data_IF_421684397459
#
_entry.id   IF_421684397459
#
_cell.length_a   1.000
_cell.length_b   1.000
_cell.length_c   1.000
_cell.angle_alpha   90.00
_cell.angle_beta   90.00
_cell.angle_gamma   90.00
#
_symmetry.space_group_name_H-M   'P 1'
#
loop_
_entity.id
_entity.type
_entity.pdbx_description
1 polymer ?
#
# COMPACT_ATOMS: atom_id res chain seq x y z
N UNK A 1 60.97 -18.84 8.86
CA UNK A 1 60.39 -18.04 8.32
C UNK A 1 59.56 -17.64 8.20
N UNK A 2 58.76 -16.29 9.20
CA UNK A 2 57.86 -15.66 9.49
C UNK A 2 57.80 -14.69 9.44
N UNK A 3 57.25 -14.16 8.25
CA UNK A 3 57.31 -12.78 8.71
C UNK A 3 55.39 -12.73 8.02
N UNK A 4 54.81 -12.31 8.81
CA UNK A 4 54.42 -10.45 9.08
C UNK A 4 53.41 -10.10 8.11
N UNK A 5 52.22 -10.28 8.80
CA UNK A 5 51.16 -10.02 8.52
C UNK A 5 50.32 -9.01 9.30
N UNK A 6 50.63 -7.81 9.69
CA UNK A 6 49.48 -6.78 10.72
C UNK A 6 49.36 -6.24 9.50
N UNK A 7 47.69 -6.09 9.34
CA UNK A 7 46.98 -5.90 9.39
C UNK A 7 46.16 -4.95 10.15
N UNK A 8 46.71 -3.47 9.74
CA UNK A 8 46.35 -2.24 10.12
C UNK A 8 44.87 -1.93 9.93
N UNK A 9 43.83 -1.98 10.25
CA UNK A 9 42.58 -2.11 10.24
C UNK A 9 42.38 -0.28 10.63
N UNK A 10 42.82 0.51 9.47
CA UNK A 10 42.63 1.91 9.98
C UNK A 10 40.59 2.17 9.35
N UNK A 11 40.16 2.13 10.78
CA UNK A 11 38.64 2.30 10.68
C UNK A 11 38.54 4.14 10.48
N UNK A 12 37.28 4.39 10.27
CA UNK A 12 36.92 5.79 9.61
C UNK A 12 36.49 6.47 10.88
N UNK A 13 37.21 7.12 11.82
CA UNK A 13 37.13 7.72 13.06
C UNK A 13 36.25 8.97 12.79
N UNK A 14 36.10 9.61 11.30
CA UNK A 14 35.48 10.61 11.02
C UNK A 14 33.79 10.34 11.02
N UNK A 15 33.23 9.30 10.88
CA UNK A 15 31.60 8.82 10.31
C UNK A 15 31.63 8.40 12.02
N UNK A 16 31.96 8.49 12.96
CA UNK A 16 31.56 8.31 14.30
C UNK A 16 31.60 9.73 14.82
N UNK A 17 31.61 10.87 14.56
CA UNK A 17 31.95 12.17 15.51
C UNK A 17 30.41 12.59 14.60
N UNK A 18 30.44 12.63 13.31
CA UNK A 18 29.33 13.54 12.72
C UNK A 18 27.96 12.45 13.23
N UNK A 19 28.20 11.26 13.38
CA UNK A 19 26.68 10.53 14.04
C UNK A 19 26.57 10.74 15.40
N UNK A 20 27.28 11.21 16.43
CA UNK A 20 27.34 11.25 17.76
C UNK A 20 26.76 12.88 18.07
N UNK A 21 26.87 13.74 16.52
CA UNK A 21 26.61 15.14 16.78
C UNK A 21 25.29 15.16 16.11
N UNK A 22 24.77 14.24 15.67
CA UNK A 22 23.60 14.27 14.65
C UNK A 22 22.57 13.85 16.18
N UNK A 23 23.36 12.26 16.46
CA UNK A 23 22.38 12.01 17.79
C UNK A 23 22.16 12.97 19.09
N UNK A 24 23.55 14.04 19.16
CA UNK A 24 22.90 14.54 20.34
C UNK A 24 22.17 16.22 19.75
N UNK A 25 22.18 16.34 18.47
CA UNK A 25 21.25 17.49 18.46
C UNK A 25 19.60 16.88 18.19
N UNK A 26 19.99 15.59 18.27
CA UNK A 26 18.13 14.85 18.08
C UNK A 26 17.75 14.79 19.17
N UNK A 27 18.55 14.23 20.09
CA UNK A 27 18.21 14.33 21.96
C UNK A 27 17.95 15.72 21.86
N UNK A 28 18.36 16.45 21.50
CA UNK A 28 18.11 17.72 22.41
C UNK A 28 17.01 19.02 21.71
N UNK A 29 16.60 18.43 20.43
CA UNK A 29 15.10 18.80 19.82
C UNK A 29 14.00 18.08 20.54
N UNK A 30 14.03 16.25 20.89
CA UNK A 30 13.36 15.59 21.21
C UNK A 30 13.16 16.62 22.92
N UNK A 31 14.05 16.53 23.61
CA UNK A 31 14.01 17.24 25.19
C UNK A 31 13.16 18.54 25.17
N UNK A 32 13.64 19.31 23.74
CA UNK A 32 12.89 20.37 23.57
C UNK A 32 11.04 20.46 23.20
N UNK A 33 11.09 19.55 22.36
CA UNK A 33 9.71 19.09 21.81
C UNK A 33 9.04 17.84 23.12
N UNK A 34 9.41 17.27 23.67
CA UNK A 34 8.15 15.99 24.17
C UNK A 34 8.71 16.38 25.80
N UNK A 35 9.58 16.99 26.27
CA UNK A 35 10.69 17.64 27.69
C UNK A 35 9.45 16.97 28.82
N UNK A 36 8.29 17.03 29.04
CA UNK A 36 7.43 16.56 29.62
C UNK A 36 7.34 14.84 29.81
N UNK A 37 7.13 14.11 28.59
CA UNK A 37 7.28 12.78 28.41
C UNK A 37 8.96 12.51 28.86
N UNK A 38 9.98 13.14 29.04
CA UNK A 38 11.08 12.36 29.55
C UNK A 38 11.50 12.86 30.98
N UNK A 39 11.07 13.16 31.61
CA UNK A 39 11.15 13.93 33.06
C UNK A 39 12.81 13.44 33.95
N UNK A 40 13.08 12.54 33.80
CA UNK A 40 14.64 12.00 33.99
C UNK A 40 15.34 11.65 33.51
N UNK A 41 15.83 11.75 31.99
CA UNK A 41 16.82 11.57 31.23
C UNK A 41 17.69 12.42 30.85
N UNK A 42 18.61 12.71 30.68
CA UNK A 42 19.80 13.41 30.08
C UNK A 42 19.96 13.22 28.94
N UNK A 43 19.87 14.56 28.33
CA UNK A 43 20.38 15.09 26.65
C UNK A 43 21.76 13.60 26.11
N UNK A 44 22.84 13.49 27.24
CA UNK A 44 23.49 12.65 26.86
C UNK A 44 23.16 11.41 27.25
N UNK A 45 22.41 10.57 27.75
CA UNK A 45 21.71 9.43 27.81
C UNK A 45 20.88 9.07 26.30
N UNK A 46 19.79 9.86 26.15
CA UNK A 46 19.23 10.05 24.79
C UNK A 46 20.18 9.89 23.93
N UNK A 47 21.04 11.27 23.62
CA UNK A 47 21.88 11.01 22.32
C UNK A 47 22.06 9.26 22.51
N UNK A 48 23.08 8.81 23.63
CA UNK A 48 23.70 7.30 23.17
C UNK A 48 22.47 6.30 22.75
N UNK A 49 21.28 6.81 23.58
CA UNK A 49 20.78 5.63 22.96
C UNK A 49 20.01 5.25 21.36
N UNK A 50 19.63 6.81 21.07
CA UNK A 50 19.84 7.27 19.62
C UNK A 50 21.01 6.74 18.80
N UNK A 51 22.14 6.75 19.21
CA UNK A 51 23.40 6.63 18.51
C UNK A 51 23.32 4.59 18.44
N UNK A 52 22.92 4.22 19.30
CA UNK A 52 22.37 2.38 19.66
C UNK A 52 21.55 1.91 18.53
N UNK A 53 20.45 2.94 18.66
CA UNK A 53 19.56 2.65 17.46
C UNK A 53 19.79 2.82 16.23
N UNK A 54 20.03 4.04 15.97
CA UNK A 54 20.69 4.20 14.71
C UNK A 54 21.81 3.40 14.02
N UNK A 55 22.57 2.65 14.81
CA UNK A 55 23.52 1.84 14.52
C UNK A 55 22.69 0.37 14.23
N UNK A 56 22.02 0.21 14.82
CA UNK A 56 20.84 -1.25 14.49
C UNK A 56 19.87 -1.27 13.12
N UNK A 57 19.66 -0.07 13.62
CA UNK A 57 17.73 0.67 12.53
C UNK A 57 18.46 1.22 11.09
N UNK A 58 19.59 2.34 11.03
CA UNK A 58 19.78 3.01 10.23
C UNK A 58 19.48 4.64 10.77
N UNK A 59 19.66 5.51 9.72
CA UNK A 59 19.93 6.80 10.06
C UNK A 59 18.26 7.07 9.96
N UNK A 60 17.31 6.11 9.22
CA UNK A 60 16.02 6.07 9.17
C UNK A 60 15.29 6.63 11.23
N UNK A 61 16.09 6.14 11.43
CA UNK A 61 15.85 5.79 13.41
C UNK A 61 15.61 7.60 13.57
N UNK A 62 16.52 8.22 13.00
CA UNK A 62 17.06 9.66 13.78
C UNK A 62 15.60 11.11 13.03
N UNK A 63 15.11 10.29 12.08
CA UNK A 63 13.74 11.09 11.71
C UNK A 63 12.58 10.23 12.35
N UNK A 64 12.61 8.98 12.54
CA UNK A 64 11.32 8.40 13.67
C UNK A 64 11.66 9.02 14.85
N UNK A 65 12.75 9.11 15.94
CA UNK A 65 12.78 9.57 16.70
C UNK A 65 12.06 11.38 16.94
N UNK A 66 12.31 11.70 15.71
CA UNK A 66 12.16 13.53 15.57
C UNK A 66 10.67 13.59 15.61
N UNK A 67 9.95 12.51 14.41
CA UNK A 67 8.58 12.35 14.30
C UNK A 67 7.70 12.14 15.76
N UNK A 68 8.37 11.40 16.16
CA UNK A 68 7.55 10.31 17.17
C UNK A 68 8.25 10.62 18.81
N UNK A 69 9.30 11.52 18.86
CA UNK A 69 9.59 11.23 20.13
C UNK A 69 10.27 10.15 20.95
N UNK A 70 10.32 10.08 22.30
CA UNK A 70 11.03 8.93 22.95
C UNK A 70 10.34 7.58 22.32
N UNK A 71 9.13 7.60 22.61
CA UNK A 71 8.13 6.14 21.91
C UNK A 71 8.84 5.66 20.94
N UNK A 72 9.75 6.18 19.78
CA UNK A 72 10.28 5.40 18.97
C UNK A 72 11.20 4.39 19.45
N UNK A 73 11.88 4.40 20.56
CA UNK A 73 12.27 3.37 20.69
C UNK A 73 11.43 1.68 21.04
N UNK A 74 10.77 2.46 22.15
CA UNK A 74 9.47 0.95 22.33
C UNK A 74 8.84 0.52 21.11
N UNK A 75 8.20 1.29 20.52
CA UNK A 75 7.59 0.94 18.78
C UNK A 75 8.79 -0.13 18.09
N UNK A 76 10.07 0.50 18.39
CA UNK A 76 10.98 -0.21 17.60
C UNK A 76 11.44 -2.06 18.03
N UNK A 77 11.46 -1.87 19.18
CA UNK A 77 12.00 -2.61 20.31
C UNK A 77 10.36 -3.85 20.02
N UNK A 78 8.76 -3.64 20.20
CA UNK A 78 7.77 -4.31 20.20
C UNK A 78 7.53 -4.42 18.60
N UNK A 79 7.99 -3.83 17.47
CA UNK A 79 8.33 -4.70 16.40
C UNK A 79 9.05 -5.76 15.81
N UNK A 80 10.24 -5.97 17.13
CA UNK A 80 10.61 -6.99 17.28
C UNK A 80 11.49 -7.72 15.97
N UNK A 81 11.25 -8.38 15.20
CA UNK A 81 12.32 -8.58 13.45
C UNK A 81 11.87 -8.21 12.84
N UNK A 82 10.41 -7.39 13.02
CA UNK A 82 9.57 -6.30 12.38
C UNK A 82 10.41 -4.33 12.40
N UNK A 83 11.26 -4.65 13.20
CA UNK A 83 11.72 -2.97 13.53
C UNK A 83 12.39 -2.08 13.05
N UNK A 84 12.84 -2.55 11.59
CA UNK A 84 13.76 -1.90 10.75
C UNK A 84 12.49 -1.17 9.68
N UNK A 85 11.52 -2.21 9.68
CA UNK A 85 10.43 -1.31 8.86
C UNK A 85 9.23 -0.43 9.77
N UNK A 86 9.22 -0.76 11.05
CA UNK A 86 8.14 0.12 12.07
C UNK A 86 9.55 1.48 11.94
N UNK A 87 10.56 1.41 11.92
CA UNK A 87 11.42 2.85 12.01
C UNK A 87 10.91 3.49 10.62
N UNK A 88 11.21 2.79 9.55
CA UNK A 88 10.79 3.57 8.50
C UNK A 88 9.38 4.17 8.39
N UNK A 89 8.37 3.73 9.04
CA UNK A 89 6.51 3.79 9.30
C UNK A 89 7.02 5.12 10.05
N UNK A 90 7.68 5.08 11.14
CA UNK A 90 7.20 6.06 11.74
C UNK A 90 8.26 7.49 11.26
N UNK A 91 9.02 7.12 10.86
CA UNK A 91 10.16 8.30 9.62
C UNK A 91 9.37 8.39 8.85
N UNK A 92 8.07 8.41 8.32
CA UNK A 92 7.06 8.98 7.71
C UNK A 92 6.02 9.60 7.85
N UNK A 93 5.30 8.32 8.98
CA UNK A 93 4.10 8.70 8.62
C UNK A 93 3.96 8.88 10.62
N UNK A 94 4.62 8.97 11.27
CA UNK A 94 4.82 9.34 12.59
C UNK A 94 4.34 8.85 13.41
N UNK A 95 3.74 9.40 14.46
CA UNK A 95 3.62 7.94 15.87
C UNK A 95 1.80 7.63 15.75
N UNK A 96 0.98 8.22 15.33
CA UNK A 96 -0.27 7.74 14.97
C UNK A 96 -1.08 6.78 14.25
N UNK A 97 0.31 6.63 12.87
CA UNK A 97 0.00 6.24 11.78
C UNK A 97 0.39 4.65 12.18
N UNK A 98 1.92 4.65 13.04
CA UNK A 98 2.45 3.43 13.20
C UNK A 98 1.82 2.26 14.08
N UNK A 99 1.20 3.43 15.17
CA UNK A 99 0.27 2.68 16.35
C UNK A 99 -1.02 1.95 15.82
N UNK A 100 -1.51 2.63 14.59
CA UNK A 100 -2.37 1.95 14.26
C UNK A 100 -2.34 0.74 13.24
N UNK A 101 -0.82 1.07 12.52
CA UNK A 101 -0.90 -0.45 11.43
C UNK A 101 -0.42 -1.73 12.37
N UNK A 102 0.47 -1.12 13.48
CA UNK A 102 1.33 -2.30 13.88
C UNK A 102 0.37 -2.99 15.31
N UNK A 103 -0.61 -2.04 15.41
CA UNK A 103 -2.05 -2.11 17.05
C UNK A 103 -2.41 -3.53 16.15
N UNK A 104 -2.72 -3.54 14.79
CA UNK A 104 -3.44 -4.53 14.15
C UNK A 104 -3.29 -5.31 13.45
N UNK A 105 -3.15 -7.03 13.53
CA UNK A 105 -2.28 -7.85 13.34
C UNK A 105 -2.15 -8.11 11.50
N UNK A 106 -3.34 -7.43 11.24
CA UNK A 106 -4.11 -8.24 9.62
C UNK A 106 -3.38 -6.71 9.27
N UNK A 107 -3.14 -5.56 9.66
CA UNK A 107 -2.66 -4.18 9.22
C UNK A 107 -0.82 -4.59 9.04
N UNK A 108 -0.40 -5.21 9.86
CA UNK A 108 1.34 -5.60 10.46
C UNK A 108 1.16 -6.47 9.28
N UNK A 109 0.67 -7.89 8.77
CA UNK A 109 0.72 -8.95 8.07
C UNK A 109 1.06 -8.17 7.05
N UNK A 110 -0.30 -7.24 6.02
CA UNK A 110 -0.20 -6.88 4.76
C UNK A 110 1.08 -5.56 4.83
N UNK A 111 1.09 -5.22 5.95
CA UNK A 111 2.59 -4.11 5.74
C UNK A 111 3.93 -5.34 5.93
N UNK A 112 4.07 -5.84 6.29
CA UNK A 112 5.23 -7.25 6.23
C UNK A 112 4.87 -7.50 4.92
N UNK A 113 4.30 -8.33 4.09
CA UNK A 113 4.11 -8.82 2.73
C UNK A 113 4.08 -7.51 1.59
N UNK A 114 3.67 -6.77 1.70
CA UNK A 114 3.85 -5.22 1.01
C UNK A 114 4.55 -4.38 0.81
N UNK A 115 5.07 -4.50 2.40
CA UNK A 115 5.95 -3.02 2.52
C UNK A 115 5.16 -1.96 2.93
N UNK A 116 5.92 -0.58 2.68
CA UNK A 116 5.60 0.51 2.50
C UNK A 116 4.12 1.26 2.07
N UNK A 117 4.30 0.79 0.66
CA UNK A 117 3.00 1.55 0.33
C UNK A 117 1.64 0.71 0.51
N UNK A 118 1.41 -0.32 1.37
CA UNK A 118 0.85 -0.91 1.79
C UNK A 118 0.19 -0.04 3.11
N UNK A 119 1.37 0.75 4.20
CA UNK A 119 1.24 1.22 5.19
C UNK A 119 0.49 2.10 4.53
N UNK A 120 1.13 2.71 3.72
CA UNK A 120 0.66 4.44 2.93
C UNK A 120 -0.63 4.20 2.79
N UNK A 121 -1.63 3.12 2.11
CA UNK A 121 -2.88 2.74 1.63
C UNK A 121 -3.46 2.65 3.00
N UNK A 122 -3.44 2.30 4.13
CA UNK A 122 -3.98 1.20 4.90
C UNK A 122 -4.11 3.10 5.90
N UNK A 123 -2.92 3.66 6.15
CA UNK A 123 -3.33 5.06 7.00
C UNK A 123 -4.13 5.94 6.12
N UNK A 124 -4.00 5.75 4.86
CA UNK A 124 -4.93 6.53 3.99
C UNK A 124 -6.31 6.54 4.17
N UNK A 125 -6.69 4.76 4.31
CA UNK A 125 -8.14 4.56 4.22
C UNK A 125 -8.29 3.33 5.46
N UNK A 126 -8.38 4.18 6.42
CA UNK A 126 -8.56 3.40 7.83
C UNK A 126 -9.62 2.60 7.91
N UNK A 127 -9.55 1.59 7.98
CA UNK A 127 -10.60 0.62 8.13
C UNK A 127 -10.93 -0.16 6.85
N UNK A 128 -10.84 0.85 6.15
CA UNK A 128 -11.53 0.91 4.49
C UNK A 128 -10.90 -0.24 3.37
N UNK A 129 -9.11 -0.22 3.72
CA UNK A 129 -8.11 -0.74 3.14
C UNK A 129 -7.98 -2.22 3.10
N UNK A 130 -8.07 -2.50 4.44
CA UNK A 130 -8.26 -3.87 4.47
C UNK A 130 -8.49 -5.26 3.96
N UNK A 131 -9.91 -5.43 3.59
CA UNK A 131 -10.67 -6.19 2.78
C UNK A 131 -10.19 -5.86 1.22
N UNK A 132 -9.90 -4.95 0.73
CA UNK A 132 -9.81 -4.53 -0.17
C UNK A 132 -8.28 -4.87 -0.92
N UNK A 133 -7.33 -4.83 -0.11
CA UNK A 133 -5.62 -5.49 -0.37
C UNK A 133 -5.82 -6.53 -0.09
N UNK A 134 -6.72 -7.43 0.75
CA UNK A 134 -6.85 -8.54 1.12
C UNK A 134 -7.56 -9.50 0.22
N UNK A 135 -8.20 -8.91 -0.71
CA UNK A 135 -8.73 -9.45 -1.51
C UNK A 135 -8.49 -9.48 -3.13
N UNK A 136 -7.41 -8.36 -3.05
CA UNK A 136 -6.78 -8.33 -4.59
C UNK A 136 -5.40 -7.79 -4.40
N UNK A 137 -4.68 -7.75 -3.30
CA UNK A 137 -3.30 -7.20 -3.21
C UNK A 137 -2.54 -6.31 -3.58
N UNK A 138 -1.69 -6.23 -4.51
CA UNK A 138 -0.72 -5.35 -4.87
C UNK A 138 -1.56 -4.01 -6.25
N UNK A 139 -2.54 -4.58 -6.91
CA UNK A 139 -3.23 -3.50 -7.48
C UNK A 139 -4.32 -2.69 -6.84
N UNK A 140 -4.76 -3.38 -5.96
CA UNK A 140 -5.43 -2.54 -4.79
C UNK A 140 -4.65 -1.55 -3.81
N UNK A 141 -3.36 -1.73 -3.38
CA UNK A 141 -2.56 -0.40 -2.71
C UNK A 141 -2.12 0.17 -3.40
N UNK A 142 -2.10 -0.07 -5.14
CA UNK A 142 -1.24 1.12 -5.84
C UNK A 142 -2.97 1.62 -6.62
N UNK A 143 -4.05 1.76 -6.40
CA UNK A 143 -5.62 2.23 -6.50
C UNK A 143 -5.70 2.86 -5.46
N UNK A 144 -5.59 2.37 -4.10
CA UNK A 144 -5.75 2.95 -2.81
C UNK A 144 -5.33 4.15 -2.30
N UNK A 145 -3.74 4.05 -3.08
CA UNK A 145 -2.55 4.93 -2.68
C UNK A 145 -3.12 6.27 -3.67
N UNK A 146 -3.45 6.14 -4.62
CA UNK A 146 -3.98 7.31 -5.30
C UNK A 146 -5.34 8.07 -5.05
N UNK A 147 -6.25 7.06 -5.16
CA UNK A 147 -7.63 7.82 -4.48
C UNK A 147 -7.59 8.27 -3.00
N UNK A 148 -8.45 9.36 -2.95
CA UNK A 148 -8.87 9.79 -2.29
C UNK A 148 -10.10 9.20 -1.25
N UNK A 149 -10.35 9.12 0.48
CA UNK A 149 -10.68 8.56 1.18
C UNK A 149 -12.23 8.33 0.95
N UNK A 150 -13.43 9.17 -0.15
CA UNK A 150 -14.85 8.92 -0.85
C UNK A 150 -14.50 7.80 -1.58
N UNK A 151 -13.31 7.55 -2.53
CA UNK A 151 -13.39 6.99 -3.44
C UNK A 151 -12.83 5.54 -2.98
N UNK A 152 -11.89 5.67 -1.97
CA UNK A 152 -11.68 4.45 -1.24
C UNK A 152 -12.65 3.58 -0.43
N UNK A 153 -13.81 4.13 0.05
CA UNK A 153 -15.17 4.04 0.78
C UNK A 153 -15.39 3.18 -0.31
N UNK A 154 -15.64 4.10 -1.61
CA UNK A 154 -16.70 3.25 -2.87
C UNK A 154 -16.33 2.15 -3.26
N UNK A 155 -14.49 1.90 -3.65
CA UNK A 155 -14.12 0.70 -3.89
C UNK A 155 -14.27 -0.27 -2.92
N UNK A 156 -14.54 -0.28 -1.76
CA UNK A 156 -14.85 -0.96 -0.32
C UNK A 156 -16.26 -1.68 -0.60
N UNK A 157 -17.27 -0.45 -0.67
CA UNK A 157 -18.69 -1.18 -1.04
C UNK A 157 -18.51 -1.68 -2.71
N UNK A 158 -17.73 -1.77 -3.68
CA UNK A 158 -18.18 -2.73 -4.90
C UNK A 158 -17.12 -3.88 -4.64
N UNK A 159 -16.47 -3.90 -3.34
CA UNK A 159 -15.96 -5.56 -3.49
C UNK A 159 -17.51 -6.07 -2.27
N UNK A 160 -17.84 -5.35 -1.12
CA UNK A 160 -18.91 -5.96 -0.74
C UNK A 160 -20.32 -6.37 -1.24
N UNK A 161 -20.54 -5.50 -2.32
CA UNK A 161 -21.77 -5.79 -3.42
C UNK A 161 -21.31 -6.82 -4.49
N UNK A 162 -20.03 -7.50 -4.64
CA UNK A 162 -19.53 -8.58 -5.02
C UNK A 162 -19.09 -7.62 -6.42
N UNK A 163 -19.29 -6.49 -6.63
CA UNK A 163 -19.47 -5.81 -7.98
C UNK A 163 -17.95 -6.02 -8.74
N UNK A 164 -17.10 -5.95 -7.75
CA UNK A 164 -15.98 -6.21 -8.62
C UNK A 164 -15.15 -7.54 -9.36
N UNK A 165 -16.21 -8.62 -8.49
CA UNK A 165 -15.84 -9.95 -8.92
C UNK A 165 -16.56 -10.41 -10.14
N UNK A 166 -17.71 -9.82 -10.14
CA UNK A 166 -18.79 -10.13 -11.05
C UNK A 166 -18.07 -9.48 -12.84
N UNK A 167 -17.24 -8.08 -12.44
CA UNK A 167 -16.88 -7.49 -13.62
C UNK A 167 -15.84 -8.67 -14.10
N UNK A 168 -15.21 -9.76 -13.56
CA UNK A 168 -13.94 -10.17 -13.92
C UNK A 168 -12.94 -10.04 -14.30
N UNK A 169 -12.84 -8.56 -14.24
CA UNK A 169 -11.59 -8.17 -14.71
C UNK A 169 -10.99 -7.22 -13.74
N UNK A 170 -11.21 -7.52 -12.13
CA UNK A 170 -10.67 -6.26 -11.25
C UNK A 170 -9.25 -5.83 -11.23
N UNK A 171 -8.12 -6.49 -11.27
CA UNK A 171 -6.72 -6.38 -11.32
C UNK A 171 -6.48 -5.29 -12.29
N UNK A 172 -7.61 -5.62 -13.84
CA UNK A 172 -6.82 -3.95 -14.46
C UNK A 172 -7.91 -2.89 -14.38
N UNK A 173 -8.78 -3.34 -14.08
CA UNK A 173 -9.44 -2.04 -13.59
C UNK A 173 -8.78 -1.22 -12.35
N UNK A 174 -8.06 -2.02 -11.38
CA UNK A 174 -7.51 -1.23 -10.03
C UNK A 174 -5.96 -0.87 -10.56
N UNK A 175 -5.36 -1.36 -11.86
CA UNK A 175 -4.36 -0.63 -11.96
C UNK A 175 -4.66 1.27 -12.81
N UNK A 176 -5.60 0.96 -13.68
CA UNK A 176 -6.21 2.13 -14.02
C UNK A 176 -6.66 2.95 -12.98
N UNK A 177 -7.77 2.49 -11.59
CA UNK A 177 -7.42 3.44 -10.82
C UNK A 177 -6.30 3.73 -10.06
N UNK A 178 -5.23 3.07 -10.22
CA UNK A 178 -4.00 3.51 -9.74
C UNK A 178 -3.22 4.09 -10.45
N UNK A 179 -3.11 4.30 -12.05
CA UNK A 179 -3.06 5.43 -12.76
C UNK A 179 -3.36 6.84 -12.85
N UNK A 180 -4.98 6.32 -12.81
CA UNK A 180 -5.53 7.74 -12.85
C UNK A 180 -6.50 8.13 -12.04
N UNK A 181 -6.34 7.59 -10.57
CA UNK A 181 -6.52 8.18 -9.51
C UNK A 181 -8.12 8.30 -9.42
N UNK A 182 -8.97 9.38 -8.80
CA UNK A 182 -10.05 9.94 -8.45
C UNK A 182 -10.88 9.80 -9.69
N UNK A 183 -10.32 10.04 -10.37
CA UNK A 183 -11.23 10.66 -11.63
C UNK A 183 -11.66 9.16 -12.43
N UNK A 184 -10.84 8.16 -12.42
CA UNK A 184 -11.18 6.72 -13.26
C UNK A 184 -12.04 5.86 -11.64
N UNK A 185 -11.83 6.39 -10.46
CA UNK A 185 -13.21 5.57 -10.06
C UNK A 185 -14.02 6.40 -10.30
N UNK A 186 -14.20 7.53 -10.18
CA UNK A 186 -15.58 8.18 -9.95
C UNK A 186 -16.33 7.64 -11.48
N UNK A 187 -15.33 7.68 -12.54
CA UNK A 187 -16.08 7.02 -13.30
C UNK A 187 -16.61 5.47 -13.64
N UNK A 188 -16.16 4.91 -12.86
CA UNK A 188 -16.45 3.42 -12.59
C UNK A 188 -17.39 3.50 -11.47
N UNK A 189 -17.37 4.58 -10.32
CA UNK A 189 -18.70 4.25 -9.35
C UNK A 189 -19.64 4.75 -10.17
N UNK A 190 -19.33 5.65 -11.10
CA UNK A 190 -20.94 6.32 -12.59
C UNK A 190 -21.58 5.07 -13.16
N UNK A 191 -20.86 3.97 -13.50
CA UNK A 191 -21.11 3.33 -14.58
C UNK A 191 -20.94 1.78 -14.04
N UNK A 192 -21.39 1.73 -13.31
CA UNK A 192 -20.50 0.46 -12.52
C UNK A 192 -21.61 -0.78 -12.73
N UNK A 193 -22.76 -0.63 -13.09
CA UNK A 193 -24.11 -1.63 -13.69
C UNK A 193 -23.95 -1.75 -15.16
N UNK A 194 -23.02 -0.57 -15.83
CA UNK A 194 -22.99 -0.81 -17.43
C UNK A 194 -21.53 -1.78 -17.63
N UNK A 195 -20.37 -1.16 -16.48
CA UNK A 195 -19.45 -2.12 -16.60
C UNK A 195 -19.59 -3.80 -16.71
N UNK A 196 -20.68 -4.29 -15.90
CA UNK A 196 -20.97 -5.49 -15.79
C UNK A 196 -20.96 -6.21 -17.14
N UNK A 197 -21.68 -5.52 -17.92
CA UNK A 197 -22.08 -5.63 -18.99
C UNK A 197 -20.39 -5.77 -20.50
N UNK A 198 -20.32 -6.15 -20.14
CA UNK A 198 -18.45 -6.67 -21.11
C UNK A 198 -18.12 -5.37 -22.11
N UNK A 199 -19.29 -4.83 -22.89
CA UNK A 199 -18.51 -4.37 -24.45
C UNK A 199 -17.70 -3.00 -23.71
N UNK A 200 -18.88 -2.33 -22.53
CA UNK A 200 -17.97 -0.58 -22.01
C UNK A 200 -16.87 -1.16 -21.35
N UNK A 201 -16.77 -1.68 -20.42
CA UNK A 201 -15.52 -2.12 -19.84
C UNK A 201 -14.32 -2.51 -20.57
N UNK A 202 -14.17 -3.02 -21.52
CA UNK A 202 -13.04 -2.70 -22.75
C UNK A 202 -13.00 -1.96 -23.34
N UNK A 203 -13.47 -0.75 -24.15
CA UNK A 203 -13.44 0.57 -24.27
C UNK A 203 -12.96 1.62 -23.05
N UNK A 204 -13.14 1.29 -21.82
CA UNK A 204 -12.85 2.22 -20.81
C UNK A 204 -11.32 1.55 -20.56
N UNK A 205 -10.76 0.14 -20.62
CA UNK A 205 -9.64 0.11 -20.42
C UNK A 205 -8.63 0.03 -21.40
N UNK A 206 -9.18 0.08 -22.50
CA UNK A 206 -8.63 1.13 -23.99
C UNK A 206 -7.81 2.19 -23.72
N UNK A 207 -9.13 2.91 -23.14
CA UNK A 207 -8.96 4.52 -22.98
C UNK A 207 -9.85 5.37 -22.28
N UNK A 208 -9.61 4.90 -20.73
CA UNK A 208 -9.97 5.96 -19.64
C UNK A 208 -10.15 7.08 -20.09
N UNK A 209 -9.50 8.39 -20.77
CA UNK A 209 -9.78 9.50 -21.07
C UNK A 209 -11.13 9.65 -22.15
N UNK A 210 -11.78 8.85 -22.45
CA UNK A 210 -12.70 9.09 -23.82
C UNK A 210 -13.89 9.34 -22.78
N UNK A 211 -14.20 8.97 -21.56
CA UNK A 211 -15.45 9.92 -20.80
C UNK A 211 -15.77 11.15 -20.76
N UNK A 212 -14.92 11.79 -21.00
CA UNK A 212 -14.97 13.37 -21.14
C UNK A 212 -15.25 14.12 -21.75
N UNK A 213 -15.73 13.94 -23.21
CA UNK A 213 -16.07 14.62 -24.16
C UNK A 213 -17.50 14.76 -24.36
N UNK A 214 -18.26 13.84 -23.51
CA UNK A 214 -19.56 13.88 -24.11
C UNK A 214 -20.98 14.92 -23.76
N UNK A 215 -20.58 15.71 -22.61
CA UNK A 215 -20.84 16.53 -21.54
C UNK A 215 -21.04 17.91 -22.26
N UNK A 216 -19.74 18.15 -22.26
CA UNK A 216 -19.12 19.65 -22.91
C UNK A 216 -19.45 20.10 -24.22
N UNK A 217 -20.00 18.95 -25.06
CA UNK A 217 -20.44 19.56 -26.36
C UNK A 217 -21.52 19.82 -26.64
N UNK A 218 -22.55 19.41 -25.94
CA UNK A 218 -24.01 19.52 -25.81
C UNK A 218 -24.55 21.73 -24.93
N UNK A 219 -23.48 22.52 -24.88
CA UNK A 219 -23.35 23.50 -24.27
C UNK A 219 -22.88 24.81 -25.30
N UNK A 220 -21.98 24.43 -26.16
CA UNK A 220 -21.83 25.52 -27.18
C UNK A 220 -23.16 25.66 -28.53
N UNK A 221 -23.52 26.35 -28.81
CA UNK A 221 -24.10 26.14 -29.95
C UNK A 221 -23.14 26.61 -31.11
N UNK A 222 -23.94 25.66 -31.83
CA UNK A 222 -23.81 26.14 -33.55
C UNK A 222 -22.71 26.89 -33.75
N UNK A 223 -21.68 26.47 -34.03
CA UNK A 223 -20.42 27.42 -35.18
C UNK A 223 -20.17 25.89 -35.81
N UNK A 224 -20.12 26.36 -37.68
CA UNK A 224 -20.11 24.76 -38.56
C UNK A 224 -18.08 25.38 -38.36
N UNK A 225 -17.68 24.23 -37.74
CA UNK A 225 -16.06 24.19 -37.52
C UNK A 225 -15.77 22.31 -37.98
N UNK A 226 -15.40 21.95 -38.82
CA UNK A 226 -15.44 21.27 -39.75
C UNK A 226 -15.11 19.91 -38.64
N UNK A 227 -15.58 18.64 -38.72
CA UNK A 227 -14.94 17.92 -38.16
C UNK A 227 -13.73 17.32 -38.08
N UNK A 228 -12.91 17.12 -37.61
CA UNK A 228 -11.69 16.04 -36.92
C UNK A 228 -12.14 15.38 -35.97
N UNK A 229 -13.34 14.31 -36.40
CA UNK A 229 -13.11 13.31 -35.23
C UNK A 229 -12.24 12.34 -34.97
N UNK A 230 -12.09 11.98 -34.18
CA UNK A 230 -11.06 10.50 -33.47
C UNK A 230 -11.81 9.40 -34.67
N UNK A 231 -11.42 9.37 -35.77
CA UNK A 231 -11.17 8.63 -36.62
C UNK A 231 -10.77 7.14 -36.00
N UNK A 232 -11.38 6.23 -35.91
CA UNK A 232 -10.89 4.52 -35.49
C UNK A 232 -9.55 4.13 -35.93
N UNK A 233 -8.84 4.04 -35.22
CA UNK A 233 -8.04 3.03 -35.93
C UNK A 233 -8.41 1.66 -36.25
N UNK A 234 -9.10 1.99 -37.62
CA UNK A 234 -9.57 0.39 -38.37
C UNK A 234 -8.76 -0.73 -38.34
N UNK A 235 -9.10 -1.75 -37.28
CA UNK A 235 -8.20 -2.91 -37.39
C UNK A 235 -8.18 -3.07 -38.87
N UNK A 236 -7.01 -3.35 -40.00
CA UNK A 236 -6.19 -3.84 -40.46
C UNK A 236 -6.74 -5.60 -40.47
N UNK A 237 -7.80 -6.05 -40.69
CA UNK A 237 -7.64 -7.15 -40.68
C UNK A 237 -7.25 -8.01 -42.08
N UNK A 238 -5.36 -7.94 -42.09
CA UNK A 238 -3.87 -8.68 -42.53
C UNK A 238 -4.05 -10.25 -42.61
N UNK A 239 -5.21 -11.01 -43.17
CA UNK A 239 -5.18 -12.33 -43.21
C UNK A 239 -3.74 -13.24 -42.78
N UNK A 240 -3.76 -13.74 -41.96
CA UNK A 240 -2.52 -14.53 -42.27
C UNK A 240 -3.38 -16.18 -41.62
N UNK A 241 -3.49 -16.97 -42.97
CA UNK A 241 -4.30 -18.31 -42.94
C UNK A 241 -3.14 -18.95 -42.68
N UNK A 242 -2.03 -19.68 -41.65
CA UNK A 242 -0.71 -20.32 -41.39
C UNK A 242 -1.57 -21.60 -40.87
N UNK A 243 -1.98 -23.07 -41.47
CA UNK A 243 -2.10 -23.94 -40.60
C UNK A 243 -1.36 -24.86 -39.73
N UNK A 244 -1.48 -24.88 -38.43
CA UNK A 244 -0.77 -26.06 -37.82
C UNK A 244 -1.62 -27.06 -36.99
N UNK A 245 -2.14 -28.33 -37.75
CA UNK A 245 -2.46 -29.31 -36.83
C UNK A 245 -1.68 -29.28 -35.77
N UNK A 246 -2.55 -29.49 -34.02
CA UNK A 246 -3.32 -31.39 -34.05
C UNK A 246 -1.91 -31.91 -33.70
N UNK A 247 -1.96 -31.26 -31.86
CA UNK A 247 -1.99 -32.83 -31.18
C UNK A 247 -2.42 -32.45 -29.46
N UNK A 248 -3.63 -33.78 -28.99
CA UNK A 248 -3.43 -33.29 -27.93
C UNK A 248 -2.46 -33.94 -26.66
N UNK A 249 -2.84 -32.94 -25.73
CA UNK A 249 -2.04 -32.97 -24.13
C UNK A 249 -3.53 -32.73 -23.26
N UNK A 250 -3.67 -33.95 -22.69
CA UNK A 250 -4.65 -34.24 -21.31
C UNK A 250 -4.19 -33.11 -20.46
N UNK A 251 -5.04 -32.45 -19.36
CA UNK A 251 -5.25 -31.91 -18.55
C UNK A 251 -5.45 -33.19 -17.75
N UNK A 252 -5.05 -33.07 -16.66
CA UNK A 252 -5.59 -34.05 -15.46
C UNK A 252 -6.50 -32.89 -14.37
N UNK A 253 -7.79 -33.18 -14.05
CA UNK A 253 -8.56 -33.27 -13.10
C UNK A 253 -7.61 -32.60 -11.88
N UNK A 254 -7.55 -31.95 -11.64
CA UNK A 254 -6.72 -31.37 -9.82
C UNK A 254 -8.49 -31.02 -9.28
N UNK A 255 -9.06 -32.19 -8.39
CA UNK A 255 -9.82 -31.89 -6.99
C UNK A 255 -8.84 -31.84 -5.89
N UNK A 256 -9.43 -30.82 -5.51
CA UNK A 256 -8.96 -31.07 -3.77
C UNK A 256 -10.70 -30.63 -3.35
N UNK A 257 -11.49 -32.22 -2.29
CA UNK A 257 -10.96 -32.65 -1.32
C UNK A 257 -11.49 -31.60 0.05
N UNK A 258 -12.26 -31.65 0.53
CA UNK A 258 -12.85 -31.31 1.49
C UNK A 258 -11.80 -31.19 2.83
N UNK A 259 -11.26 -30.49 3.64
CA UNK A 259 -11.16 -29.77 4.83
C UNK A 259 -12.65 -29.00 5.56
N UNK A 260 -13.42 -30.05 5.78
CA UNK A 260 -13.41 -29.76 7.83
C UNK A 260 -13.13 -28.87 8.34
N UNK A 261 -13.87 -27.72 8.79
CA UNK A 261 -14.06 -26.98 9.37
C UNK A 261 -15.63 -27.17 10.33
N UNK A 262 -15.61 -28.38 11.26
CA UNK A 262 -16.82 -28.74 11.81
C UNK A 262 -16.93 -27.56 12.86
N UNK A 263 -17.84 -26.54 13.20
CA UNK A 263 -17.82 -25.74 13.75
C UNK A 263 -18.70 -26.69 15.25
N UNK A 264 -18.11 -26.28 16.57
CA UNK A 264 -19.04 -27.57 17.58
C UNK A 264 -20.24 -26.65 18.18
N UNK A 265 -21.50 -26.83 17.80
CA UNK A 265 -22.57 -26.27 18.38
C UNK A 265 -22.11 -26.47 20.05
N UNK A 266 -21.79 -25.35 20.96
CA UNK A 266 -22.24 -25.44 22.12
C UNK A 266 -23.23 -24.49 22.41
N UNK A 267 -24.59 -25.16 22.67
CA UNK A 267 -25.18 -24.67 23.20
C UNK A 267 -25.43 -25.10 25.09
N UNK A 268 -25.41 -23.77 25.75
CA UNK A 268 -25.87 -23.81 26.96
C UNK A 268 -26.62 -22.48 27.31
N UNK A 269 -27.79 -22.61 27.72
CA UNK A 269 -28.41 -22.85 29.19
C UNK A 269 -28.43 -22.76 30.30
N UNK A 270 -29.08 -21.46 30.43
CA UNK A 270 -29.31 -20.95 32.07
C UNK A 270 -30.55 -20.58 32.17
N UNK A 271 -31.07 -21.27 32.96
CA UNK A 271 -32.83 -20.88 33.44
C UNK A 271 -32.41 -20.32 34.91
N UNK A 272 -32.87 -19.04 34.69
CA UNK A 272 -33.54 -18.78 36.10
C UNK A 272 -32.74 -18.32 37.51
N UNK A 273 -32.62 -18.07 39.06
CA UNK A 273 -34.44 -17.95 39.53
C UNK A 273 -34.59 -16.08 39.02
#
# INVERSE_FOLDING_TARGET
MLLGLVLEILLPTEAADLRSKAAREAAEYVLKKFGKEVAEESAESLARKIEVYTAKHGEEFLEAVRKVGPRAFHLAEEAGVHGNQAVKLMARFGDDATVWVLSRPQAAAMFARYGEDAAEALIKHKGIAEPVVEAFGRPAIGALKTVNAQNGRRLAMMLEEGQLAAMGRSPELLDVVAKHGDRAMEFIWRHKGALVVSAGLTAFLANPHCGRSGREARGRGSRKSGARGCSGHELDAGGNRGALLGDGLRRPEIVPEAARWRQPCSGTGWAAP
#
